data_IF_270313183609
#
_entry.id   IF_270313183609
#
_cell.length_a   1.000
_cell.length_b   1.000
_cell.length_c   1.000
_cell.angle_alpha   90.00
_cell.angle_beta   90.00
_cell.angle_gamma   90.00
#
_symmetry.space_group_name_H-M   'P 1'
#
loop_
_entity.id
_entity.type
_entity.pdbx_description
1 polymer ?
#
# COMPACT_ATOMS: atom_id res chain seq x y z
N UNK A 1 -9.81 -10.55 23.15
CA UNK A 1 -10.99 -12.11 22.43
C UNK A 1 -11.16 -12.03 20.84
N UNK A 2 -12.00 -12.96 20.29
CA UNK A 2 -12.66 -13.19 19.22
C UNK A 2 -12.92 -12.11 18.71
N UNK A 3 -12.76 -11.20 17.70
CA UNK A 3 -13.28 -10.20 16.53
C UNK A 3 -14.00 -10.77 15.60
N UNK A 4 -15.15 -10.34 15.50
CA UNK A 4 -16.15 -10.54 14.29
C UNK A 4 -15.51 -9.77 13.22
N UNK A 5 -14.57 -9.75 12.08
CA UNK A 5 -13.95 -9.14 11.03
C UNK A 5 -14.15 -9.24 9.88
N UNK A 6 -14.35 -8.49 9.33
CA UNK A 6 -14.78 -8.60 7.41
C UNK A 6 -13.72 -8.35 7.13
N UNK A 7 -13.18 -8.86 6.08
CA UNK A 7 -12.27 -8.44 4.96
C UNK A 7 -12.42 -8.45 3.64
N UNK A 8 -12.33 -7.04 3.13
CA UNK A 8 -12.76 -6.94 2.02
C UNK A 8 -11.34 -6.72 0.57
N UNK A 9 -11.68 -7.47 -0.30
CA UNK A 9 -10.47 -7.42 -1.03
C UNK A 9 -9.06 -8.27 -0.78
N UNK A 10 -8.50 -9.68 -1.51
CA UNK A 10 -8.12 -10.66 -1.32
C UNK A 10 -7.33 -10.82 -2.05
N UNK A 11 -6.25 -9.85 -2.77
CA UNK A 11 -4.99 -10.16 -3.57
C UNK A 11 -4.06 -10.17 -2.61
N UNK A 12 -2.81 -10.02 -3.56
CA UNK A 12 -1.32 -10.28 -2.99
C UNK A 12 -1.09 -9.91 -1.59
N UNK A 13 -1.76 -8.54 -0.93
CA UNK A 13 -1.78 -7.92 0.49
C UNK A 13 -2.52 -8.79 0.88
N UNK A 14 -4.11 -8.82 0.77
CA UNK A 14 -4.99 -9.22 1.69
C UNK A 14 -5.60 -10.38 1.92
N UNK A 15 -5.02 -11.16 1.10
CA UNK A 15 -4.84 -12.38 1.29
C UNK A 15 -4.35 -12.78 3.00
N UNK A 16 -2.98 -12.98 2.55
CA UNK A 16 -1.74 -13.37 3.81
C UNK A 16 -1.85 -12.44 4.85
N UNK A 17 -2.74 -11.32 4.94
CA UNK A 17 -3.21 -10.67 6.16
C UNK A 17 -4.74 -10.95 6.69
N UNK A 18 -5.73 -11.58 6.10
CA UNK A 18 -6.84 -12.45 6.70
C UNK A 18 -6.37 -13.40 7.22
N UNK A 19 -5.57 -14.27 6.39
CA UNK A 19 -4.95 -15.55 6.90
C UNK A 19 -4.14 -15.46 8.11
N UNK A 20 -3.39 -14.42 8.90
CA UNK A 20 -3.13 -14.23 9.68
C UNK A 20 -4.23 -13.79 10.94
N UNK A 21 -5.46 -13.42 10.47
CA UNK A 21 -6.71 -12.95 11.38
C UNK A 21 -7.55 -13.95 11.70
N UNK A 22 -7.47 -15.19 10.98
CA UNK A 22 -7.89 -16.40 10.68
C UNK A 22 -6.41 -17.05 11.71
N UNK A 23 -5.81 -16.98 11.85
CA UNK A 23 -4.64 -17.97 12.60
C UNK A 23 -4.54 -17.48 14.25
N UNK A 24 -5.46 -16.25 14.26
CA UNK A 24 -5.21 -15.48 15.38
C UNK A 24 -6.71 -15.83 16.25
N UNK A 25 -7.24 -16.63 15.83
CA UNK A 25 -8.59 -17.14 16.29
C UNK A 25 -9.53 -15.91 16.11
N UNK A 26 -9.46 -15.00 14.85
CA UNK A 26 -10.86 -13.95 14.94
C UNK A 26 -12.01 -14.55 13.78
N UNK A 27 -13.34 -14.32 14.05
CA UNK A 27 -13.87 -15.07 13.23
C UNK A 27 -13.71 -14.05 11.83
N UNK A 28 -13.43 -14.47 10.44
CA UNK A 28 -13.26 -13.33 9.71
C UNK A 28 -14.56 -14.07 8.67
N UNK A 29 -14.91 -12.69 8.14
CA UNK A 29 -16.05 -13.07 6.84
C UNK A 29 -15.80 -11.86 5.64
N UNK A 30 -15.29 -12.97 4.91
CA UNK A 30 -14.37 -12.57 3.42
C UNK A 30 -15.01 -12.52 1.95
N UNK A 31 -14.58 -11.21 1.54
CA UNK A 31 -15.26 -10.79 0.08
C UNK A 31 -14.58 -10.59 -1.03
N UNK A 32 -13.96 -11.04 -2.19
CA UNK A 32 -13.51 -10.81 -3.47
C UNK A 32 -14.60 -10.48 -4.36
N UNK A 33 -14.34 -10.08 -5.64
CA UNK A 33 -14.47 -10.49 -6.91
C UNK A 33 -14.38 -11.53 -7.26
N UNK A 34 -13.17 -12.19 -7.01
CA UNK A 34 -12.74 -13.69 -7.49
C UNK A 34 -12.75 -14.67 -6.66
N UNK A 35 -13.21 -15.39 -7.17
CA UNK A 35 -13.88 -16.89 -5.92
C UNK A 35 -12.56 -17.72 -5.50
N UNK A 36 -11.17 -17.56 -6.37
CA UNK A 36 -10.00 -18.64 -5.96
C UNK A 36 -9.83 -18.48 -4.89
N UNK A 37 -9.59 -16.84 -3.82
CA UNK A 37 -8.84 -16.55 -3.15
C UNK A 37 -9.92 -16.53 -2.36
N UNK A 38 -10.89 -16.52 -2.40
CA UNK A 38 -12.37 -16.84 -0.95
C UNK A 38 -12.26 -17.95 -0.56
N UNK A 39 -12.35 -19.27 -1.18
CA UNK A 39 -12.17 -20.77 -1.10
C UNK A 39 -10.35 -21.25 -0.58
N UNK A 40 -9.86 -20.89 -0.53
CA UNK A 40 -9.14 -20.61 0.01
C UNK A 40 -8.86 -20.51 1.33
N UNK A 41 -9.28 -19.00 1.54
CA UNK A 41 -9.57 -18.38 2.92
C UNK A 41 -10.61 -19.23 3.77
N UNK A 42 -11.77 -19.93 2.87
CA UNK A 42 -12.76 -20.46 3.51
C UNK A 42 -12.36 -21.78 4.12
N UNK A 43 -10.94 -22.69 3.53
CA UNK A 43 -10.76 -23.90 3.65
C UNK A 43 -9.58 -23.60 4.79
N UNK A 44 -9.37 -22.34 4.79
CA UNK A 44 -8.66 -22.04 6.26
C UNK A 44 -9.26 -21.53 7.38
N UNK A 45 -10.64 -21.43 7.47
CA UNK A 45 -11.85 -20.83 8.61
C UNK A 45 -12.52 -19.78 8.40
N UNK A 46 -12.51 -19.39 7.29
CA UNK A 46 -13.29 -17.67 7.18
C UNK A 46 -14.41 -18.52 6.59
N UNK A 47 -15.18 -17.36 6.55
CA UNK A 47 -17.04 -16.98 6.30
C UNK A 47 -16.91 -16.59 5.14
N UNK A 48 -17.59 -17.01 3.88
CA UNK A 48 -17.67 -16.11 2.29
C UNK A 48 -18.93 -15.74 2.37
N UNK A 49 -18.76 -13.95 2.10
CA UNK A 49 -19.93 -13.29 2.02
C UNK A 49 -20.05 -12.70 0.37
N UNK A 50 -21.16 -12.51 -0.21
CA UNK A 50 -21.48 -12.55 -1.04
C UNK A 50 -21.68 -10.80 -1.60
N UNK A 51 -21.39 -10.13 -0.84
CA UNK A 51 -21.33 -8.78 -1.26
C UNK A 51 -19.98 -8.23 -0.19
N UNK A 52 -19.50 -6.86 -0.42
CA UNK A 52 -19.30 -5.99 0.94
C UNK A 52 -20.48 -5.84 2.13
N UNK A 53 -21.89 -5.67 1.42
CA UNK A 53 -22.53 -5.40 2.17
C UNK A 53 -23.29 -6.34 3.27
N UNK A 54 -22.97 -7.46 3.31
CA UNK A 54 -22.90 -8.89 3.58
C UNK A 54 -21.69 -8.83 5.03
N UNK A 55 -20.50 -8.84 4.31
CA UNK A 55 -19.55 -8.80 5.03
C UNK A 55 -19.94 -7.81 6.14
N UNK A 56 -20.69 -6.65 6.02
CA UNK A 56 -20.73 -5.65 7.06
C UNK A 56 -22.11 -5.94 7.78
N UNK A 57 -22.77 -6.91 7.42
CA UNK A 57 -23.75 -7.36 8.27
C UNK A 57 -23.24 -8.06 9.06
N UNK A 58 -21.84 -8.55 9.25
CA UNK A 58 -21.91 -10.10 9.50
C UNK A 58 -20.48 -9.46 11.10
N UNK A 59 -20.06 -8.04 10.63
CA UNK A 59 -19.04 -7.68 11.31
C UNK A 59 -19.37 -6.36 12.36
N UNK A 60 -18.04 -6.46 13.48
CA UNK A 60 -18.02 -5.42 13.94
C UNK A 60 -16.60 -4.54 13.55
N UNK A 61 -15.93 -5.51 12.55
CA UNK A 61 -14.68 -4.26 12.36
C UNK A 61 -14.68 -4.49 10.87
N UNK A 62 -14.30 -3.95 9.61
CA UNK A 62 -14.66 -4.07 8.16
C UNK A 62 -13.43 -3.68 8.10
N UNK A 63 -12.30 -4.22 7.25
CA UNK A 63 -11.12 -4.37 6.70
C UNK A 63 -11.40 -3.96 5.06
N UNK A 64 -10.81 -3.12 4.52
CA UNK A 64 -10.23 -2.95 2.59
C UNK A 64 -8.98 -3.22 2.47
N UNK A 65 -8.82 -3.72 1.38
CA UNK A 65 -7.36 -3.54 0.84
C UNK A 65 -7.80 -4.43 -0.78
N UNK A 66 -7.97 -2.99 -1.44
CA UNK A 66 -8.42 -3.12 -2.59
C UNK A 66 -7.40 -1.83 -3.60
N UNK A 67 -7.03 -1.84 -4.89
CA UNK A 67 -5.89 -1.53 -5.41
C UNK A 67 -5.88 0.32 -5.49
N UNK A 68 -7.46 0.51 -5.61
CA UNK A 68 -6.97 2.56 -5.89
C UNK A 68 -8.48 3.14 -5.47
N UNK A 69 -8.70 4.02 -5.06
CA UNK A 69 -9.94 4.51 -5.02
C UNK A 69 -11.45 4.64 -5.08
N UNK A 70 -11.59 4.41 -6.68
CA UNK A 70 -12.70 3.95 -7.46
C UNK A 70 -12.91 2.74 -6.75
N UNK A 71 -12.04 1.49 -6.70
CA UNK A 71 -12.36 0.73 -5.72
C UNK A 71 -12.51 0.58 -4.67
N UNK A 72 -12.15 1.77 -3.41
CA UNK A 72 -12.64 1.75 -2.25
C UNK A 72 -14.03 1.97 -2.63
N UNK A 73 -14.51 3.26 -2.78
CA UNK A 73 -15.21 3.98 -2.95
C UNK A 73 -16.66 2.88 -3.69
N UNK A 74 -16.10 1.95 -4.19
CA UNK A 74 -17.19 0.78 -4.34
C UNK A 74 -17.55 0.20 -3.80
N UNK A 75 -16.75 -0.76 -2.52
CA UNK A 75 -16.66 -1.62 -1.96
C UNK A 75 -17.39 -0.86 -0.41
N UNK A 76 -17.10 0.39 -0.42
CA UNK A 76 -17.74 1.42 0.88
C UNK A 76 -19.06 1.72 0.55
N UNK A 77 -19.30 2.52 -0.51
CA UNK A 77 -20.32 3.77 -0.72
C UNK A 77 -20.86 3.22 -2.23
N UNK A 78 -20.79 2.22 -2.64
CA UNK A 78 -21.68 1.05 -3.70
C UNK A 78 -22.81 1.03 -3.24
N UNK A 79 -23.42 0.50 -4.38
CA UNK A 79 -25.32 0.05 -4.26
C UNK A 79 -25.20 -1.05 -3.24
N UNK A 80 -24.14 -2.25 -3.33
CA UNK A 80 -24.10 -3.28 -2.50
C UNK A 80 -22.90 -3.51 -1.58
N UNK A 81 -22.55 -2.06 -1.17
CA UNK A 81 -20.96 -1.15 -0.11
C UNK A 81 -21.70 -1.29 1.00
N UNK A 82 -20.53 -1.70 1.72
CA UNK A 82 -20.39 -1.66 3.16
C UNK A 82 -21.51 -0.54 3.92
N UNK A 83 -21.97 0.39 3.30
CA UNK A 83 -22.58 1.40 4.01
C UNK A 83 -24.34 0.89 3.98
N UNK A 84 -24.17 0.11 2.96
CA UNK A 84 -26.09 -0.13 2.61
C UNK A 84 -26.42 -1.55 3.98
N UNK A 85 -25.46 -2.32 5.06
CA UNK A 85 -25.41 -3.05 6.23
C UNK A 85 -24.48 -2.21 7.21
N UNK A 86 -24.13 -1.31 7.04
CA UNK A 86 -23.12 -1.05 8.09
C UNK A 86 -23.84 -0.91 9.48
N UNK A 87 -24.41 -1.29 10.77
CA UNK A 87 -24.14 -0.93 11.66
C UNK A 87 -23.44 0.06 12.81
N UNK A 88 -23.99 0.76 13.57
CA UNK A 88 -23.54 1.60 14.38
C UNK A 88 -22.65 1.25 15.32
N UNK A 89 -21.63 1.67 15.25
CA UNK A 89 -20.40 1.44 16.70
C UNK A 89 -19.39 0.70 15.77
N UNK A 90 -19.43 -0.04 13.96
CA UNK A 90 -18.40 -0.52 13.44
C UNK A 90 -17.05 0.56 13.12
N UNK A 91 -16.10 -0.20 13.27
CA UNK A 91 -14.79 0.57 12.32
C UNK A 91 -14.77 0.06 11.17
N UNK A 92 -14.28 0.99 10.51
CA UNK A 92 -14.36 0.54 9.16
C UNK A 92 -12.56 1.04 9.17
N UNK A 93 -11.89 -0.22 8.40
CA UNK A 93 -10.38 0.59 8.21
C UNK A 93 -10.05 0.39 6.88
N UNK A 94 -9.88 1.01 6.28
CA UNK A 94 -8.94 1.10 5.17
C UNK A 94 -7.28 1.49 4.79
N UNK A 95 -7.15 -0.24 4.36
CA UNK A 95 -5.61 -0.42 4.15
C UNK A 95 -5.39 0.02 3.55
N UNK A 96 -6.19 0.29 2.03
CA UNK A 96 -5.65 0.53 0.97
C UNK A 96 -4.68 2.16 0.27
N UNK A 97 -3.91 2.08 -0.32
CA UNK A 97 -3.40 3.47 -1.03
C UNK A 97 -4.27 4.18 -1.60
N UNK A 98 -5.22 5.51 -1.00
CA UNK A 98 -5.77 6.04 -1.87
C UNK A 98 -5.94 7.36 -1.55
N UNK A 99 -6.78 8.39 -2.53
CA UNK A 99 -6.70 9.87 -2.17
C UNK A 99 -7.08 10.49 -0.71
N UNK A 100 -6.31 10.94 -0.22
CA UNK A 100 -6.67 11.92 1.62
C UNK A 100 -7.93 12.26 0.90
N UNK A 101 -8.21 13.26 0.02
CA UNK A 101 -9.68 13.56 0.20
C UNK A 101 -10.70 13.02 0.21
N UNK A 102 -10.52 11.54 -0.84
CA UNK A 102 -11.44 10.72 -0.96
C UNK A 102 -11.82 10.13 0.75
N UNK A 103 -10.60 9.74 1.36
CA UNK A 103 -11.21 9.26 2.38
C UNK A 103 -11.66 9.52 3.28
N UNK A 104 -11.71 11.49 3.53
CA UNK A 104 -12.30 12.47 4.16
C UNK A 104 -13.78 12.36 3.87
N UNK A 105 -13.77 12.25 2.58
CA UNK A 105 -15.45 12.23 1.89
C UNK A 105 -15.97 10.72 2.71
N UNK A 106 -15.27 9.75 2.72
CA UNK A 106 -15.64 8.11 2.74
C UNK A 106 -15.91 8.09 4.51
N UNK A 107 -15.19 8.62 4.93
CA UNK A 107 -14.91 8.77 6.92
C UNK A 107 -17.01 9.41 7.35
N UNK A 108 -16.94 10.88 6.55
CA UNK A 108 -18.18 10.98 6.57
C UNK A 108 -19.19 10.49 6.31
N UNK A 109 -19.19 10.00 4.96
CA UNK A 109 -20.35 8.57 4.99
C UNK A 109 -20.86 7.51 6.12
N UNK A 110 -19.34 6.97 6.38
CA UNK A 110 -19.66 5.84 7.38
C UNK A 110 -19.89 6.70 9.08
N UNK A 111 -19.14 8.00 9.12
CA UNK A 111 -20.32 8.63 10.37
C UNK A 111 -21.16 8.66 10.35
N UNK A 112 -22.19 9.40 9.53
CA UNK A 112 -23.05 9.66 8.82
C UNK A 112 -24.17 8.15 9.43
N UNK A 113 -23.84 7.04 9.19
CA UNK A 113 -24.09 5.93 9.45
C UNK A 113 -24.19 4.91 11.15
N UNK A 114 -23.25 6.22 11.70
CA UNK A 114 -22.93 5.75 13.08
C UNK A 114 -21.48 5.20 13.03
N UNK A 115 -20.98 4.72 12.07
CA UNK A 115 -19.43 3.89 12.15
C UNK A 115 -18.36 4.43 12.42
N UNK A 116 -17.06 4.29 12.88
CA UNK A 116 -15.62 5.18 12.91
C UNK A 116 -14.75 4.71 11.35
N UNK A 117 -14.30 5.38 10.43
CA UNK A 117 -13.37 5.41 9.55
C UNK A 117 -11.61 5.59 10.25
N UNK A 118 -11.16 4.57 10.07
CA UNK A 118 -9.86 4.57 10.42
C UNK A 118 -8.86 4.26 8.65
N UNK A 119 -8.34 5.38 8.01
CA UNK A 119 -7.36 4.87 7.17
C UNK A 119 -5.89 4.49 7.51
N UNK A 120 -5.45 3.05 7.27
CA UNK A 120 -4.07 2.65 7.36
C UNK A 120 -3.44 2.05 6.77
N UNK A 121 -3.29 2.70 5.51
CA UNK A 121 -2.53 2.13 4.20
C UNK A 121 -0.97 1.94 4.97
N UNK A 122 -0.38 0.77 4.32
CA UNK A 122 0.96 0.17 4.84
C UNK A 122 2.18 -0.02 3.88
N UNK A 123 3.03 -0.41 4.40
CA UNK A 123 4.67 -0.74 3.59
C UNK A 123 5.42 -2.02 4.23
N UNK A 124 5.96 -2.49 3.29
CA UNK A 124 6.25 -3.98 3.98
C UNK A 124 6.10 -4.59 2.35
N UNK A 125 5.51 -4.17 1.45
CA UNK A 125 4.92 -5.04 0.30
C UNK A 125 4.88 -6.75 0.53
N UNK A 126 4.52 -7.38 -0.19
CA UNK A 126 3.69 -8.77 -0.20
C UNK A 126 4.36 -9.59 0.60
N UNK A 127 5.99 -9.46 0.90
CA UNK A 127 6.41 -9.83 1.91
C UNK A 127 6.51 -10.00 3.25
N UNK A 128 6.39 -7.99 3.57
CA UNK A 128 5.72 -8.00 4.78
C UNK A 128 4.36 -8.38 5.36
N UNK A 129 3.42 -8.28 4.25
CA UNK A 129 2.13 -9.25 4.46
C UNK A 129 1.89 -10.92 4.41
N UNK A 130 3.11 -11.32 4.15
CA UNK A 130 2.69 -12.83 4.55
C UNK A 130 3.46 -13.03 5.96
N UNK A 131 4.74 -12.41 6.40
CA UNK A 131 5.32 -12.08 7.59
C UNK A 131 4.63 -11.74 9.05
N UNK A 132 3.72 -10.94 8.67
CA UNK A 132 2.79 -10.04 9.39
C UNK A 132 3.93 -8.84 9.86
N UNK A 133 3.93 -8.47 8.88
CA UNK A 133 5.58 -7.91 9.36
C UNK A 133 5.45 -6.00 8.48
N UNK A 134 3.95 -5.82 8.67
CA UNK A 134 3.72 -4.47 7.66
C UNK A 134 4.26 -3.44 8.66
N UNK A 135 4.82 -1.71 8.26
CA UNK A 135 4.10 -1.01 8.91
C UNK A 135 3.19 -0.21 8.64
N UNK A 136 2.58 0.09 9.41
CA UNK A 136 0.75 0.63 9.18
C UNK A 136 1.22 2.11 9.81
N UNK A 137 0.57 2.98 8.88
CA UNK A 137 0.36 4.36 9.26
C UNK A 137 -1.37 4.61 9.24
N UNK A 138 -1.76 5.18 10.66
CA UNK A 138 -3.16 4.92 11.10
C UNK A 138 -3.51 6.65 10.77
N UNK A 139 -4.53 7.17 10.24
CA UNK A 139 -5.17 8.34 10.38
C UNK A 139 -6.66 7.79 11.11
N UNK A 140 -7.17 8.91 11.61
CA UNK A 140 -8.58 9.03 11.92
C UNK A 140 -8.53 9.06 14.09
N UNK A 141 -9.89 8.96 14.55
CA UNK A 141 -10.38 9.14 15.65
C UNK A 141 -8.89 7.44 16.73
N UNK A 142 -8.58 8.79 17.55
CA UNK A 142 -7.29 7.82 18.57
C UNK A 142 -8.34 6.52 19.89
N UNK A 143 -9.88 6.89 19.63
CA UNK A 143 -10.36 6.00 20.60
C UNK A 143 -10.84 4.74 19.51
N UNK A 144 -10.99 4.67 18.43
CA UNK A 144 -11.04 3.66 17.35
C UNK A 144 -9.42 3.11 17.12
N UNK A 145 -8.66 3.81 17.20
CA UNK A 145 -7.66 3.53 16.85
C UNK A 145 -7.11 2.68 18.03
N UNK A 146 -7.10 2.96 18.93
CA UNK A 146 -7.00 2.00 20.42
C UNK A 146 -7.66 0.51 20.34
N UNK A 147 -8.86 0.84 19.85
CA UNK A 147 -9.57 -0.56 19.67
C UNK A 147 -8.87 -1.23 19.19
N UNK A 148 -8.93 -0.99 17.88
CA UNK A 148 -8.37 -1.69 16.68
C UNK A 148 -7.15 -2.36 17.01
N UNK A 149 -5.94 -1.22 17.58
CA UNK A 149 -5.10 -1.82 17.75
C UNK A 149 -3.99 -3.33 17.59
N UNK A 150 -4.83 -4.16 18.65
CA UNK A 150 -5.02 -5.95 18.67
C UNK A 150 -4.63 -6.30 17.41
N UNK A 151 -5.87 -5.71 16.84
CA UNK A 151 -6.21 -6.56 14.97
C UNK A 151 -5.45 -6.11 14.19
N UNK A 152 -4.77 -4.70 13.94
CA UNK A 152 -3.81 -4.14 13.45
C UNK A 152 -2.32 -4.95 13.72
N UNK A 153 -2.02 -5.45 14.89
CA UNK A 153 -0.82 -6.34 15.41
C UNK A 153 -0.88 -7.97 14.51
N UNK A 154 -1.84 -8.26 14.74
CA UNK A 154 -2.41 -9.31 13.61
C UNK A 154 -1.31 -9.70 12.57
N UNK A 155 -1.04 -8.24 11.57
CA UNK A 155 -0.54 -8.23 10.17
C UNK A 155 0.26 -7.40 10.09
N UNK A 156 0.96 -6.66 11.00
CA UNK A 156 2.13 -5.82 11.21
C UNK A 156 3.07 -5.60 12.64
N UNK A 157 4.19 -5.24 11.98
CA UNK A 157 5.02 -5.14 13.08
C UNK A 157 4.48 -4.21 14.45
N UNK A 158 4.30 -4.54 15.51
CA UNK A 158 3.88 -3.48 16.69
C UNK A 158 4.33 -2.30 16.82
N UNK A 159 5.98 -2.48 16.97
CA UNK A 159 6.73 -1.22 16.86
C UNK A 159 6.68 -0.39 15.36
N UNK A 160 5.80 -0.72 14.74
CA UNK A 160 5.83 -0.08 13.40
C UNK A 160 4.40 0.63 12.84
N UNK A 161 3.72 0.70 13.89
CA UNK A 161 2.44 0.80 13.79
C UNK A 161 1.84 2.28 14.30
N UNK A 162 1.91 3.07 13.62
CA UNK A 162 2.09 4.46 14.20
C UNK A 162 0.74 5.13 14.43
N UNK A 163 -0.34 5.86 14.79
CA UNK A 163 -1.29 6.67 15.10
C UNK A 163 -0.61 8.09 14.42
N UNK A 164 -0.88 8.25 13.20
CA UNK A 164 -0.18 9.49 12.29
C UNK A 164 -0.87 10.79 12.88
N UNK A 165 -2.57 10.86 13.39
CA UNK A 165 -3.11 12.07 13.67
C UNK A 165 -4.35 11.68 13.27
N UNK A 166 -5.17 12.30 14.26
CA UNK A 166 -6.75 12.18 14.43
C UNK A 166 -7.73 12.32 13.21
N UNK A 167 -7.36 12.87 12.84
CA UNK A 167 -7.90 13.79 11.21
C UNK A 167 -8.04 12.36 9.98
N UNK A 168 -8.77 12.05 9.40
CA UNK A 168 -9.30 11.18 8.55
C UNK A 168 -8.37 11.69 7.01
N UNK A 169 -7.45 10.41 6.20
CA UNK A 169 -6.54 10.34 5.51
C UNK A 169 -5.05 11.15 6.09
N UNK A 170 -4.86 11.14 7.34
CA UNK A 170 -3.62 11.65 7.86
C UNK A 170 -2.71 10.55 7.87
N UNK A 171 -3.05 8.75 7.45
CA UNK A 171 -2.14 7.72 6.96
C UNK A 171 -1.88 7.38 6.17
N UNK A 172 -3.00 7.78 4.92
CA UNK A 172 -2.65 8.42 3.30
C UNK A 172 -1.69 9.70 2.88
N UNK A 173 -1.88 10.58 3.91
CA UNK A 173 -1.14 11.69 3.72
C UNK A 173 0.71 11.05 4.10
N UNK A 174 1.18 9.95 5.18
CA UNK A 174 1.68 9.93 5.54
C UNK A 174 2.78 8.84 4.75
N UNK A 175 1.71 8.07 4.20
CA UNK A 175 1.85 6.97 2.90
C UNK A 175 2.18 7.65 1.53
N UNK A 176 1.54 8.81 1.19
CA UNK A 176 1.85 9.47 0.34
C UNK A 176 3.33 10.07 0.29
N UNK A 177 3.96 10.67 1.52
CA UNK A 177 4.92 10.91 2.06
C UNK A 177 5.92 9.89 2.12
N UNK A 178 5.86 8.59 2.22
CA UNK A 178 6.69 7.58 2.34
C UNK A 178 6.94 7.06 0.62
N UNK A 179 6.08 6.81 -0.20
CA UNK A 179 6.30 7.18 -1.73
C UNK A 179 6.93 8.34 -2.37
N UNK A 180 6.87 9.16 -1.92
CA UNK A 180 7.97 10.34 -2.64
C UNK A 180 9.21 10.23 -2.47
N UNK A 181 9.28 9.81 -0.81
CA UNK A 181 10.85 9.68 -0.21
C UNK A 181 11.58 8.58 -1.31
N UNK A 182 10.67 7.61 -0.93
CA UNK A 182 11.38 6.48 -1.68
C UNK A 182 11.56 6.60 -3.58
N UNK A 183 10.76 6.98 -4.34
CA UNK A 183 10.84 7.87 -5.49
C UNK A 183 12.42 8.33 -5.37
N UNK A 184 12.03 9.64 -4.56
CA UNK A 184 13.19 10.05 -4.78
C UNK A 184 14.28 9.31 -5.10
N UNK A 185 14.77 8.22 -3.52
CA UNK A 185 16.19 7.58 -3.88
C UNK A 185 16.02 6.47 -4.78
N UNK A 186 15.03 6.23 -5.19
CA UNK A 186 14.74 5.13 -6.56
C UNK A 186 15.05 5.65 -7.75
N UNK A 187 15.46 7.07 -8.23
CA UNK A 187 15.78 7.83 -9.19
C UNK A 187 17.39 8.10 -8.99
N UNK A 188 17.83 8.46 -7.80
CA UNK A 188 19.21 8.93 -7.37
C UNK A 188 20.26 7.87 -7.49
N UNK A 189 19.71 6.37 -7.03
CA UNK A 189 19.96 5.02 -7.22
C UNK A 189 20.12 4.99 -8.48
N UNK A 190 19.46 5.07 -9.23
CA UNK A 190 19.38 4.77 -10.87
C UNK A 190 20.62 5.27 -11.44
N UNK A 191 20.31 6.62 -11.24
CA UNK A 191 21.54 7.54 -11.79
C UNK A 191 23.03 7.37 -11.56
N UNK A 192 23.13 6.95 -10.43
CA UNK A 192 24.39 6.69 -9.42
C UNK A 192 24.51 5.31 -10.34
N UNK A 193 23.34 4.12 -10.25
CA UNK A 193 24.74 2.83 -11.04
C UNK A 193 24.94 3.34 -12.19
N UNK A 194 23.73 3.99 -13.39
CA UNK A 194 24.40 4.50 -14.86
C UNK A 194 25.70 5.25 -14.76
N UNK A 195 26.05 5.91 -14.16
CA UNK A 195 27.05 6.59 -13.79
C UNK A 195 28.34 5.65 -13.51
N UNK A 196 28.01 4.85 -12.38
CA UNK A 196 29.26 4.05 -12.05
C UNK A 196 29.43 3.23 -13.81
N UNK A 197 28.23 2.39 -14.26
CA UNK A 197 28.58 1.66 -15.39
C UNK A 197 29.36 2.49 -16.64
N UNK A 198 28.86 3.36 -16.53
CA UNK A 198 29.33 4.17 -17.61
C UNK A 198 30.96 4.86 -17.37
N UNK A 199 31.11 5.23 -16.39
CA UNK A 199 32.77 5.36 -15.78
C UNK A 199 33.43 4.12 -16.00
N UNK A 200 32.74 2.61 -16.62
CA UNK A 200 33.76 1.12 -16.10
C UNK A 200 33.95 0.71 -14.90
N UNK A 201 33.09 1.83 -13.60
CA UNK A 201 33.38 0.93 -12.60
C UNK A 201 32.54 -0.04 -12.33
N UNK A 202 32.62 -1.00 -11.49
CA UNK A 202 32.22 -2.50 -10.62
C UNK A 202 30.71 -1.57 -9.90
N UNK A 203 30.06 -1.46 -9.95
CA UNK A 203 28.82 -0.90 -9.11
C UNK A 203 28.58 -1.75 -8.24
N UNK A 204 29.02 -2.90 -7.89
CA UNK A 204 28.73 -3.83 -6.81
C UNK A 204 29.69 -3.35 -5.71
N UNK A 205 30.60 -3.04 -6.06
CA UNK A 205 31.54 -2.24 -5.17
C UNK A 205 30.98 -0.81 -4.57
N UNK A 206 30.79 0.13 -5.64
CA UNK A 206 30.15 1.25 -5.74
C UNK A 206 28.91 1.26 -4.47
N UNK A 207 27.85 0.33 -4.58
CA UNK A 207 26.96 -0.11 -4.12
C UNK A 207 27.45 0.06 -2.44
N UNK A 208 28.11 -1.04 -2.32
CA UNK A 208 28.41 -1.70 -0.56
C UNK A 208 29.45 -0.22 -1.02
N UNK A 209 30.03 0.41 -1.27
CA UNK A 209 30.43 1.59 -0.85
C UNK A 209 29.49 2.94 -0.25
N UNK A 210 28.80 3.18 -0.99
CA UNK A 210 27.83 3.82 -0.62
C UNK A 210 26.90 3.45 0.80
N UNK A 211 26.31 1.69 1.03
CA UNK A 211 25.74 1.54 1.86
C UNK A 211 26.09 1.77 3.40
N UNK A 212 27.64 1.66 3.68
CA UNK A 212 28.92 2.59 4.61
C UNK A 212 28.24 3.99 4.91
N UNK A 213 27.87 4.58 4.10
CA UNK A 213 27.75 6.27 4.23
C UNK A 213 26.65 6.96 4.09
N UNK A 214 25.97 8.41 4.10
CA UNK A 214 24.80 9.07 4.57
C UNK A 214 23.72 8.65 3.01
N UNK A 215 24.80 8.12 1.73
CA UNK A 215 23.90 7.69 0.39
C UNK A 215 22.76 6.17 1.55
N UNK A 216 23.30 5.73 2.27
CA UNK A 216 22.43 4.60 2.39
C UNK A 216 20.80 4.81 2.76
N UNK A 217 20.56 3.54 2.16
CA UNK A 217 19.20 3.49 2.35
C UNK A 217 18.46 2.11 2.06
N UNK A 218 17.06 1.66 2.23
CA UNK A 218 16.86 0.43 2.00
C UNK A 218 16.69 0.24 0.59
N UNK A 219 16.02 1.46 -0.04
CA UNK A 219 16.17 1.63 -1.26
C UNK A 219 17.45 1.30 -2.05
N UNK A 220 18.67 1.50 -2.06
CA UNK A 220 19.61 1.01 -2.41
C UNK A 220 20.31 -0.52 -1.80
N UNK A 221 19.87 -0.72 -0.64
CA UNK A 221 20.53 -2.35 -0.05
C UNK A 221 19.56 -3.10 -1.36
N UNK A 222 18.25 -3.00 -1.39
CA UNK A 222 17.14 -3.80 -1.98
C UNK A 222 17.04 -3.69 -3.87
N UNK A 223 16.64 -2.44 -4.00
CA UNK A 223 17.08 -2.47 -5.40
C UNK A 223 18.20 -1.71 -6.34
N UNK A 224 19.17 -1.32 -5.88
CA UNK A 224 20.11 -1.32 -6.43
C UNK A 224 20.92 -2.56 -6.48
N UNK A 225 20.96 -3.62 -5.44
CA UNK A 225 20.90 -4.96 -6.10
C UNK A 225 20.07 -5.26 -7.42
N UNK A 226 18.79 -5.34 -7.34
CA UNK A 226 17.91 -5.96 -8.07
C UNK A 226 18.52 -5.12 -9.70
N UNK A 227 19.06 -3.91 -9.69
CA UNK A 227 19.51 -3.26 -11.17
C UNK A 227 20.62 -4.14 -11.35
N UNK A 228 21.61 -3.68 -10.32
CA UNK A 228 23.28 -4.37 -10.60
C UNK A 228 22.73 -6.11 -11.49
N UNK A 229 21.40 -6.58 -10.83
CA UNK A 229 21.02 -8.03 -11.57
C UNK A 229 20.16 -8.61 -12.65
N UNK A 230 19.79 -6.84 -13.23
CA UNK A 230 18.67 -7.05 -14.03
C UNK A 230 17.45 -7.65 -13.43
N UNK A 231 17.40 -8.06 -12.24
CA UNK A 231 16.22 -8.59 -11.63
C UNK A 231 14.82 -7.84 -11.02
N UNK A 232 14.06 -7.61 -12.31
CA UNK A 232 12.81 -6.87 -12.05
C UNK A 232 11.08 -7.26 -11.88
N UNK A 233 11.15 -8.87 -11.16
CA UNK A 233 10.11 -9.79 -10.85
C UNK A 233 9.69 -8.80 -10.34
N UNK A 234 8.00 -9.04 -10.27
CA UNK A 234 7.08 -7.93 -8.95
C UNK A 234 7.54 -7.63 -7.61
N UNK A 235 7.81 -7.06 -6.76
CA UNK A 235 7.52 -6.90 -5.25
C UNK A 235 6.66 -6.13 -5.13
N UNK A 236 6.70 -5.11 -5.86
CA UNK A 236 5.61 -4.18 -5.86
C UNK A 236 5.36 -3.42 -7.45
N UNK A 237 4.19 -3.56 -8.23
CA UNK A 237 4.48 -3.34 -9.83
C UNK A 237 4.15 -2.11 -10.00
N UNK A 238 4.87 -1.71 -10.95
CA UNK A 238 5.38 -0.29 -11.82
C UNK A 238 4.10 0.55 -11.83
N UNK A 239 3.01 -0.18 -12.26
CA UNK A 239 1.11 0.40 -12.57
C UNK A 239 0.55 0.71 -11.18
N UNK A 240 1.22 0.09 -10.38
CA UNK A 240 0.25 0.51 -8.87
C UNK A 240 1.43 1.71 -7.98
N UNK A 241 2.91 2.01 -8.43
CA UNK A 241 3.62 3.05 -8.03
C UNK A 241 3.23 4.07 -8.74
N UNK A 242 2.97 4.19 -10.49
CA UNK A 242 2.25 5.14 -11.38
C UNK A 242 1.06 6.03 -10.41
N UNK A 243 0.17 4.55 -9.73
CA UNK A 243 -0.83 5.11 -9.49
C UNK A 243 0.01 6.21 -8.24
N UNK A 244 0.30 5.83 -7.05
CA UNK A 244 0.86 6.21 -5.85
C UNK A 244 1.85 7.52 -6.59
N UNK A 245 2.34 7.93 -7.66
CA UNK A 245 2.78 9.27 -7.76
C UNK A 245 1.85 10.33 -8.63
N UNK A 246 0.25 9.79 -9.22
CA UNK A 246 -0.46 10.32 -9.54
C UNK A 246 -1.31 11.07 -8.03
N UNK A 247 -1.27 10.02 -7.06
CA UNK A 247 -2.05 10.60 -5.82
C UNK A 247 -1.65 11.56 -5.02
N UNK A 248 0.49 11.30 -5.31
CA UNK A 248 1.30 12.55 -4.63
C UNK A 248 1.12 13.67 -5.25
N UNK A 249 0.80 13.71 -6.60
CA UNK A 249 0.80 14.95 -7.64
C UNK A 249 -0.81 15.77 -6.95
N UNK A 250 -1.91 15.17 -6.73
CA UNK A 250 -2.85 15.55 -6.53
C UNK A 250 -3.25 15.95 -5.35
N UNK A 251 -2.69 15.15 -4.27
CA UNK A 251 -2.28 15.85 -2.52
C UNK A 251 -1.67 17.28 -2.94
N UNK A 252 -0.34 17.28 -3.77
CA UNK A 252 0.42 18.47 -3.44
C UNK A 252 -0.31 19.79 -4.17
N UNK A 253 -0.97 19.62 -5.66
CA UNK A 253 -1.48 20.30 -5.95
C UNK A 253 -3.35 20.87 -4.94
N UNK A 254 -3.63 20.14 -4.19
CA UNK A 254 -4.16 20.02 -3.02
C UNK A 254 -4.24 21.08 -1.61
N UNK A 255 -3.21 20.95 -1.28
CA UNK A 255 -1.97 21.31 -0.38
C UNK A 255 -1.03 22.97 -0.84
N UNK A 256 -0.99 22.64 -1.95
CA UNK A 256 -0.09 24.17 -3.14
C UNK A 256 1.46 23.76 -2.23
N UNK A 257 1.87 22.25 -2.46
CA UNK A 257 2.98 22.27 -2.58
C UNK A 257 3.61 22.27 -3.25
N UNK A 258 4.94 22.76 -3.52
CA UNK A 258 5.50 22.23 -5.09
C UNK A 258 6.85 21.05 -5.03
N UNK A 259 6.14 20.22 -5.67
CA UNK A 259 7.36 18.46 -5.93
C UNK A 259 7.97 18.13 -6.98
N UNK A 260 9.13 18.97 -7.63
CA UNK A 260 9.59 18.96 -8.48
C UNK A 260 10.61 17.60 -8.86
N UNK A 261 11.15 16.93 -7.47
CA UNK A 261 11.86 15.32 -7.66
C UNK A 261 10.30 14.47 -7.73
N UNK A 262 9.57 14.91 -7.50
CA UNK A 262 8.28 13.74 -7.64
C UNK A 262 8.06 13.72 -9.28
N UNK A 263 7.63 15.51 -9.70
CA UNK A 263 7.07 15.19 -11.15
C UNK A 263 8.46 14.46 -12.26
N UNK A 264 9.54 14.92 -11.98
CA UNK A 264 11.04 13.72 -12.51
C UNK A 264 10.89 12.28 -12.27
N UNK A 265 10.24 11.98 -11.09
CA UNK A 265 10.32 10.93 -10.86
C UNK A 265 8.61 9.86 -11.50
N UNK A 266 8.11 10.84 -11.62
CA UNK A 266 6.68 10.44 -12.40
C UNK A 266 6.68 10.37 -13.61
N UNK A 267 7.54 11.06 -14.26
CA UNK A 267 8.06 10.47 -15.60
C UNK A 267 8.74 9.68 -16.07
N UNK A 268 9.38 9.22 -15.27
CA UNK A 268 10.48 7.97 -15.39
C UNK A 268 9.60 6.88 -15.22
N UNK A 269 8.61 6.72 -14.66
CA UNK A 269 7.72 6.11 -13.94
C UNK A 269 6.95 5.66 -15.07
N UNK A 270 6.26 6.97 -16.24
CA UNK A 270 5.81 6.89 -17.25
C UNK A 270 6.29 6.03 -18.40
N UNK A 271 7.54 6.80 -18.49
CA UNK A 271 8.18 6.24 -19.62
C UNK A 271 8.71 4.55 -19.67
N UNK A 272 8.98 4.56 -18.38
CA UNK A 272 8.85 2.73 -18.15
C UNK A 272 7.44 2.25 -18.26
N UNK A 273 6.09 2.35 -18.27
CA UNK A 273 5.03 1.68 -18.41
C UNK A 273 4.63 2.03 -19.84
N UNK A 274 5.02 2.76 -20.50
CA UNK A 274 4.82 3.37 -21.99
C UNK A 274 5.64 2.00 -23.02
N UNK A 275 6.64 2.11 -22.29
CA UNK A 275 7.43 1.13 -22.37
C UNK A 275 7.23 -0.69 -22.17
N UNK A 276 6.24 -0.86 -21.95
CA UNK A 276 5.50 -2.24 -21.20
C UNK A 276 6.11 -2.53 -19.97
N UNK A 277 6.39 -1.73 -19.10
CA UNK A 277 7.23 -2.20 -17.86
C UNK A 277 6.11 -2.28 -16.86
N UNK A 278 4.45 -2.08 -17.39
CA UNK A 278 3.66 -1.90 -15.89
C UNK A 278 3.59 -2.93 -14.80
N UNK A 279 3.98 -3.83 -15.34
CA UNK A 279 3.83 -5.37 -14.57
C UNK A 279 5.36 -5.69 -13.88
N UNK A 280 6.43 -5.10 -14.30
CA UNK A 280 7.67 -4.91 -13.69
C UNK A 280 7.55 -4.17 -12.49
N UNK A 281 8.59 -4.90 -11.47
CA UNK A 281 9.01 -4.21 -10.50
C UNK A 281 9.23 -2.94 -10.69
N UNK A 282 8.62 -1.57 -9.42
CA UNK A 282 8.73 -0.46 -9.49
C UNK A 282 10.55 -0.09 -9.95
N UNK A 283 11.76 -0.51 -9.49
CA UNK A 283 12.63 -0.70 -9.31
C UNK A 283 13.30 -0.90 -10.80
N UNK A 284 12.78 -0.93 -12.02
CA UNK A 284 12.69 -1.03 -13.60
C UNK A 284 12.34 0.29 -13.97
N UNK A 285 13.23 1.41 -13.08
CA UNK A 285 12.82 2.87 -13.79
C UNK A 285 13.99 2.67 -13.85
N UNK A 286 15.00 1.99 -12.80
CA UNK A 286 16.27 2.12 -13.51
C UNK A 286 16.52 1.69 -15.19
N UNK A 287 16.02 0.91 -16.02
CA UNK A 287 16.33 0.43 -17.13
C UNK A 287 16.11 1.57 -17.99
N UNK A 288 15.04 2.71 -17.43
CA UNK A 288 14.75 3.63 -18.29
C UNK A 288 16.34 5.18 -18.52
N UNK A 289 16.60 5.37 -16.80
CA UNK A 289 17.91 5.81 -16.98
C UNK A 289 19.40 5.18 -18.05
N UNK A 290 19.00 3.91 -17.71
CA UNK A 290 19.95 3.22 -18.05
C UNK A 290 20.05 3.43 -19.88
N UNK A 291 19.02 3.23 -20.35
CA UNK A 291 18.98 3.29 -21.44
C UNK A 291 19.19 4.71 -22.60
N UNK A 292 18.50 6.12 -21.50
CA UNK A 292 19.05 7.30 -21.81
C UNK A 292 20.55 7.65 -21.79
N UNK A 293 21.34 6.69 -21.18
CA UNK A 293 22.29 6.97 -20.77
C UNK A 293 23.09 6.50 -21.95
N UNK A 294 22.50 5.51 -22.77
CA UNK A 294 23.49 4.30 -23.92
C UNK A 294 23.83 3.31 -22.96
N UNK A 295 23.15 2.73 -22.25
CA UNK A 295 24.01 1.26 -21.71
C UNK A 295 22.51 0.95 -22.11
N UNK A 296 23.24 -0.80 -22.64
CA UNK A 296 22.56 -1.87 -22.89
C UNK A 296 22.02 -2.49 -21.50
N UNK A 297 20.03 -3.00 -21.34
CA UNK A 297 20.19 -3.86 -20.08
C UNK A 297 20.45 -5.08 -19.83
#
# INVERSE_FOLDING_TARGET
MPEQIGFIGLGVMGKPMAKHLIAKGHHVTVYNRSKGAVDELVAAGATAAKSPSDVAQQSTIVITMVPDTPDVEAVIAGPDGVLAALRPGTVVIDMSSISPVATKRLASLVAAKGGTMLDAPVSGGEIGAINAALSIMVGGDANAFARVRPVLECMGNPERIVHIGTEPGSGQVCKICNQVAIGGALAGVSEAMALARKAGVDGGRVRQALLGGFASSRVLEVHGERMLKSDYKPGFRTRLYQKDMRLASEAAAAHGVAMPATAIVSQLVNALVASGGADLDYSAIGTVVFRTAGLKD
#
